data_IF_546218968242
#
_entry.id   IF_546218968242
#
_cell.length_a   1.000
_cell.length_b   1.000
_cell.length_c   1.000
_cell.angle_alpha   90.00
_cell.angle_beta   90.00
_cell.angle_gamma   90.00
#
_symmetry.space_group_name_H-M   'P 1'
#
loop_
_entity.id
_entity.type
_entity.pdbx_description
1 polymer ?
#
# COMPACT_ATOMS: atom_id res chain seq x y z
N UNK A 1 1.72 23.03 11.10
CA UNK A 1 -0.05 23.18 11.46
C UNK A 1 -0.40 21.50 10.98
N UNK A 2 -1.39 20.81 11.71
CA UNK A 2 -1.52 19.72 12.27
C UNK A 2 -2.94 19.65 11.86
N UNK A 3 -2.86 18.11 11.66
CA UNK A 3 -4.47 17.73 11.43
C UNK A 3 -5.82 18.29 11.65
N UNK A 4 -5.64 17.99 13.05
CA UNK A 4 -6.89 18.57 14.32
C UNK A 4 -6.87 20.33 14.02
N UNK A 5 -5.89 20.99 14.02
CA UNK A 5 -5.72 22.64 13.84
C UNK A 5 -6.48 22.99 12.68
N UNK A 6 -6.25 22.00 11.24
CA UNK A 6 -6.58 22.68 10.10
C UNK A 6 -8.38 22.21 10.19
N UNK A 7 -8.20 20.89 10.67
CA UNK A 7 -9.84 20.67 10.75
C UNK A 7 -11.35 21.55 11.39
N UNK A 8 -9.98 22.40 12.86
CA UNK A 8 -10.86 22.90 13.41
C UNK A 8 -11.01 24.17 12.91
N UNK A 9 -10.20 24.82 12.36
CA UNK A 9 -10.37 26.07 11.30
C UNK A 9 -11.13 26.28 10.54
N UNK A 10 -11.22 24.86 9.63
CA UNK A 10 -12.75 25.23 8.33
C UNK A 10 -13.55 24.80 8.86
N UNK A 11 -13.90 24.16 10.09
CA UNK A 11 -15.09 23.71 10.68
C UNK A 11 -15.79 25.30 11.08
N UNK A 12 -14.80 26.30 11.88
CA UNK A 12 -15.47 27.72 12.36
C UNK A 12 -15.45 28.38 10.63
N UNK A 13 -14.14 28.04 10.53
CA UNK A 13 -14.84 29.07 8.72
C UNK A 13 -16.19 28.77 8.33
N UNK A 14 -16.33 27.44 7.76
CA UNK A 14 -17.50 26.93 7.64
C UNK A 14 -19.02 27.02 8.57
N UNK A 15 -18.90 27.39 9.62
CA UNK A 15 -19.63 27.39 10.50
C UNK A 15 -20.36 26.04 10.68
N UNK A 16 -19.77 25.03 10.46
CA UNK A 16 -19.97 23.51 10.63
C UNK A 16 -19.96 23.04 12.20
N UNK A 17 -20.57 22.20 12.15
CA UNK A 17 -20.27 20.68 13.74
C UNK A 17 -19.65 20.27 13.30
N UNK A 18 -18.84 19.25 14.51
CA UNK A 18 -18.34 18.55 14.47
C UNK A 18 -19.01 16.73 13.54
N UNK A 19 -20.65 17.09 14.28
CA UNK A 19 -21.14 15.81 13.66
C UNK A 19 -21.72 15.88 12.50
N UNK A 20 -21.70 16.91 11.71
CA UNK A 20 -22.04 16.64 10.11
C UNK A 20 -20.56 16.46 9.70
N UNK A 21 -19.26 16.68 10.10
CA UNK A 21 -18.16 15.70 9.39
C UNK A 21 -18.02 14.21 9.63
N UNK A 22 -18.85 14.09 11.01
CA UNK A 22 -18.50 12.80 11.51
C UNK A 22 -19.54 11.86 10.53
N UNK A 23 -20.44 12.36 10.19
CA UNK A 23 -21.83 12.13 8.81
C UNK A 23 -21.13 11.39 7.75
N UNK A 24 -20.49 12.79 7.20
CA UNK A 24 -20.16 13.06 5.84
C UNK A 24 -18.59 12.37 5.63
N UNK A 25 -17.78 12.26 6.73
CA UNK A 25 -17.06 10.42 6.48
C UNK A 25 -16.86 9.12 6.81
N UNK A 26 -18.83 8.88 7.40
CA UNK A 26 -19.33 7.86 7.69
C UNK A 26 -18.51 7.24 9.38
N UNK A 27 -18.12 8.18 10.08
CA UNK A 27 -17.08 7.65 11.23
C UNK A 27 -18.24 8.16 12.48
N UNK A 28 -18.25 7.55 13.48
CA UNK A 28 -18.48 7.97 14.88
C UNK A 28 -18.25 9.92 15.57
N UNK A 29 -19.20 9.62 15.64
CA UNK A 29 -19.11 11.55 16.55
C UNK A 29 -17.93 11.50 17.35
N UNK A 30 -17.43 10.11 17.69
CA UNK A 30 -16.83 9.76 19.10
C UNK A 30 -14.69 9.61 17.99
N UNK A 31 -15.34 9.38 17.21
CA UNK A 31 -14.06 8.90 16.09
C UNK A 31 -13.47 10.73 15.97
N UNK A 32 -14.24 11.45 15.04
CA UNK A 32 -13.98 13.11 15.45
C UNK A 32 -13.57 13.93 16.45
N UNK A 33 -14.08 13.52 17.31
CA UNK A 33 -13.80 14.45 18.65
C UNK A 33 -12.59 13.42 19.11
N UNK A 34 -12.28 12.29 19.22
CA UNK A 34 -10.70 12.06 19.48
C UNK A 34 -9.73 12.50 18.90
N UNK A 35 -9.76 12.59 17.22
CA UNK A 35 -9.21 12.93 16.32
C UNK A 35 -8.88 14.39 16.95
N UNK A 36 -9.77 15.36 17.11
CA UNK A 36 -9.71 16.82 17.18
C UNK A 36 -9.33 16.87 18.41
N UNK A 37 -9.50 15.99 19.45
CA UNK A 37 -8.55 16.43 20.98
C UNK A 37 -7.17 16.00 20.75
N UNK A 38 -6.83 15.06 19.82
CA UNK A 38 -5.36 14.45 19.78
C UNK A 38 -4.99 13.48 20.85
N UNK A 39 -6.63 12.67 20.82
CA UNK A 39 -6.94 11.46 22.08
C UNK A 39 -6.13 10.40 20.70
N UNK A 40 -6.67 10.69 19.31
CA UNK A 40 -6.53 9.50 18.56
C UNK A 40 -5.59 10.31 17.35
N UNK A 41 -4.79 9.55 16.83
CA UNK A 41 -3.58 9.79 15.72
C UNK A 41 -4.51 10.39 14.59
N UNK A 42 -3.97 10.91 13.39
CA UNK A 42 -4.47 10.86 12.27
C UNK A 42 -4.74 9.56 11.46
N UNK A 43 -5.22 9.40 10.83
CA UNK A 43 -5.74 7.75 9.94
C UNK A 43 -4.24 7.78 8.65
N UNK A 44 -4.13 6.52 8.40
CA UNK A 44 -3.26 6.41 7.73
C UNK A 44 -3.23 6.63 6.77
N UNK A 45 -2.65 7.41 6.23
CA UNK A 45 -2.41 8.85 5.11
C UNK A 45 -3.15 8.40 4.29
N UNK A 46 -2.84 6.61 3.31
CA UNK A 46 -3.89 5.83 2.31
C UNK A 46 -4.59 5.82 2.20
N UNK A 47 -5.25 6.32 3.86
CA UNK A 47 -7.21 5.92 3.62
C UNK A 47 -7.59 7.17 3.06
N UNK A 48 -8.11 6.51 1.62
CA UNK A 48 -8.70 7.71 0.87
C UNK A 48 -10.23 7.42 1.16
N UNK A 49 -11.05 6.47 1.24
CA UNK A 49 -12.29 6.16 2.39
C UNK A 49 -12.72 7.29 3.13
N UNK A 50 -11.64 7.84 3.78
CA UNK A 50 -11.96 8.90 4.70
C UNK A 50 -11.57 9.88 4.45
N UNK A 51 -10.33 10.49 4.21
CA UNK A 51 -9.84 11.85 3.74
C UNK A 51 -10.43 11.95 2.17
N UNK A 52 -10.96 12.21 1.27
CA UNK A 52 -11.43 12.29 0.19
C UNK A 52 -12.87 13.22 0.53
N UNK A 53 -13.42 11.97 1.64
CA UNK A 53 -14.81 12.42 2.05
C UNK A 53 -14.60 14.06 3.25
N UNK A 54 -14.00 13.84 3.95
CA UNK A 54 -13.15 15.03 4.85
C UNK A 54 -12.86 16.18 3.91
N UNK A 55 -12.42 16.07 3.14
CA UNK A 55 -11.55 16.93 2.14
C UNK A 55 -12.54 17.44 1.27
N UNK A 56 -13.32 16.96 1.07
CA UNK A 56 -14.60 17.79 -0.02
C UNK A 56 -15.63 18.13 1.03
N UNK A 57 -15.73 17.58 2.01
CA UNK A 57 -16.86 18.70 3.10
C UNK A 57 -15.88 19.64 3.62
N UNK A 58 -14.87 19.91 4.04
CA UNK A 58 -14.36 20.69 4.16
C UNK A 58 -13.72 21.88 3.23
N UNK A 59 -14.21 21.16 2.23
CA UNK A 59 -13.53 22.15 0.55
C UNK A 59 -12.31 22.38 1.26
N UNK A 60 -11.39 21.58 1.04
CA UNK A 60 -10.02 21.39 0.79
C UNK A 60 -9.46 20.96 -0.36
N UNK A 61 -8.42 21.33 -1.16
CA UNK A 61 -8.03 20.61 -2.27
C UNK A 61 -7.83 18.88 -2.03
N UNK A 62 -7.68 17.97 -2.62
CA UNK A 62 -7.99 16.43 -2.45
C UNK A 62 -6.25 16.23 -2.06
N UNK A 63 -6.40 15.61 -1.56
CA UNK A 63 -4.98 14.70 -0.59
C UNK A 63 -4.52 15.79 0.05
N UNK A 64 -5.16 17.28 0.59
CA UNK A 64 -4.39 17.59 1.87
C UNK A 64 -4.12 17.74 3.41
N UNK A 65 -5.29 16.98 3.63
CA UNK A 65 -5.36 16.67 4.85
C UNK A 65 -4.69 15.01 4.95
N UNK A 66 -4.46 14.15 4.07
CA UNK A 66 -3.40 13.00 3.84
C UNK A 66 -1.94 13.41 3.80
N UNK A 67 -1.72 14.37 2.88
CA UNK A 67 -0.50 14.66 2.78
C UNK A 67 0.34 15.37 4.24
N UNK A 68 -0.51 16.02 4.85
CA UNK A 68 -0.43 16.89 5.91
C UNK A 68 -0.33 15.84 7.59
N UNK A 69 -1.54 14.73 7.42
CA UNK A 69 -1.68 13.60 7.95
C UNK A 69 -0.04 12.35 7.66
N UNK A 70 0.77 12.40 6.59
CA UNK A 70 1.97 11.91 6.14
C UNK A 70 2.97 12.03 6.88
N UNK A 71 3.34 13.76 6.71
CA UNK A 71 3.99 14.25 7.72
C UNK A 71 4.29 14.49 8.81
N UNK A 72 2.81 14.16 9.56
CA UNK A 72 2.86 13.87 11.06
C UNK A 72 3.25 12.72 11.50
N UNK A 73 2.92 11.75 11.01
CA UNK A 73 3.09 10.38 11.50
C UNK A 73 4.32 9.88 10.99
N UNK A 74 5.04 10.18 10.23
CA UNK A 74 6.42 10.17 9.53
C UNK A 74 7.40 11.38 11.04
N UNK A 75 6.65 12.01 11.24
CA UNK A 75 7.90 12.73 12.17
C UNK A 75 7.41 12.08 13.80
N UNK A 76 6.57 11.60 14.22
CA UNK A 76 6.05 10.56 15.20
C UNK A 76 7.12 9.19 14.84
N UNK A 77 6.82 8.62 13.84
CA UNK A 77 7.62 7.08 13.50
C UNK A 77 9.30 7.58 13.73
N UNK A 78 9.73 8.58 13.62
CA UNK A 78 11.08 9.27 13.74
C UNK A 78 11.39 9.11 14.94
N UNK A 79 10.28 9.36 16.06
CA UNK A 79 10.72 9.90 17.20
C UNK A 79 10.70 8.37 17.85
N UNK A 80 9.79 7.41 17.66
CA UNK A 80 9.52 5.68 17.87
C UNK A 80 10.66 5.28 17.47
N UNK A 81 11.60 5.45 16.58
CA UNK A 81 12.91 5.12 16.18
C UNK A 81 14.05 5.65 16.72
N UNK A 82 13.73 6.62 17.14
CA UNK A 82 15.27 7.22 17.85
C UNK A 82 15.31 6.64 19.11
N UNK A 83 14.19 6.73 20.02
CA UNK A 83 14.07 5.90 21.45
C UNK A 83 14.17 4.53 21.10
N UNK A 84 15.00 3.49 22.04
CA UNK A 84 15.29 2.50 22.89
C UNK A 84 14.12 1.62 22.05
N UNK A 85 14.19 0.72 21.00
CA UNK A 85 12.60 0.15 21.09
C UNK A 85 12.33 -1.31 21.90
N UNK A 86 10.84 -0.97 22.91
CA UNK A 86 10.50 -1.84 23.50
C UNK A 86 10.27 -3.09 22.51
N UNK A 87 10.73 -4.61 23.14
CA UNK A 87 10.47 -5.54 22.04
C UNK A 87 8.97 -5.50 21.75
N UNK A 88 8.37 -6.17 20.56
CA UNK A 88 7.04 -6.55 20.31
C UNK A 88 6.53 -7.02 21.44
N UNK A 89 5.32 -6.59 22.07
CA UNK A 89 3.96 -7.62 22.78
C UNK A 89 4.73 -9.06 22.26
N UNK A 90 4.39 -9.72 23.15
CA UNK A 90 5.33 -11.39 23.62
C UNK A 90 3.99 -12.08 22.51
N UNK A 91 2.53 -11.96 22.71
CA UNK A 91 1.82 -12.48 21.89
C UNK A 91 1.91 -12.22 20.73
N UNK A 92 1.90 -10.98 20.11
CA UNK A 92 2.38 -10.99 18.47
C UNK A 92 3.05 -11.39 18.20
N UNK A 93 4.71 -11.24 19.05
CA UNK A 93 5.89 -12.04 18.16
C UNK A 93 5.66 -13.43 18.03
N UNK A 94 5.10 -13.95 19.65
CA UNK A 94 4.44 -15.36 19.41
C UNK A 94 4.45 -16.30 17.84
N UNK A 95 2.80 -15.24 17.56
CA UNK A 95 1.81 -15.11 16.70
C UNK A 95 2.86 -15.09 15.37
N UNK A 96 3.41 -14.20 15.40
CA UNK A 96 4.41 -14.01 13.84
C UNK A 96 5.33 -15.74 13.66
N UNK A 97 6.04 -15.75 14.94
CA UNK A 97 6.70 -16.80 14.94
C UNK A 97 6.27 -17.81 14.16
N UNK A 98 5.12 -18.49 15.26
CA UNK A 98 4.09 -19.52 14.95
C UNK A 98 3.88 -19.44 13.27
N UNK A 99 2.79 -18.51 12.80
CA UNK A 99 2.98 -18.58 11.08
C UNK A 99 4.01 -18.83 10.60
N UNK A 100 5.61 -18.46 11.19
CA UNK A 100 6.75 -18.91 10.19
C UNK A 100 6.74 -19.89 9.84
N UNK A 101 7.35 -20.80 8.62
CA UNK A 101 7.86 -21.74 8.06
C UNK A 101 8.60 -22.41 9.18
N UNK A 102 8.37 -24.00 9.45
CA UNK A 102 9.39 -24.64 10.99
C UNK A 102 10.82 -24.73 10.91
N UNK A 103 11.74 -24.48 9.56
CA UNK A 103 12.96 -24.11 9.44
C UNK A 103 13.75 -23.54 9.25
N UNK A 104 12.90 -21.99 9.11
CA UNK A 104 13.50 -20.70 9.68
C UNK A 104 13.38 -20.55 11.58
N UNK A 105 11.81 -20.87 11.82
CA UNK A 105 11.32 -19.86 12.91
C UNK A 105 12.49 -20.30 14.20
N UNK A 106 13.23 -21.40 14.10
CA UNK A 106 14.29 -21.09 14.84
C UNK A 106 15.72 -20.63 15.01
N UNK A 107 15.64 -20.13 13.72
CA UNK A 107 17.03 -19.31 13.37
C UNK A 107 16.28 -18.14 13.74
N UNK A 108 15.31 -17.39 13.49
CA UNK A 108 14.77 -15.96 13.47
C UNK A 108 14.23 -15.67 14.79
N UNK A 109 13.61 -16.97 16.10
CA UNK A 109 13.81 -16.26 17.14
C UNK A 109 14.88 -16.38 17.99
N UNK A 110 15.78 -17.23 17.81
CA UNK A 110 17.15 -16.36 18.56
C UNK A 110 17.56 -15.22 17.96
N UNK A 111 17.33 -14.87 16.55
CA UNK A 111 17.52 -13.22 16.53
C UNK A 111 16.58 -12.20 17.00
N UNK A 112 15.11 -12.48 17.34
CA UNK A 112 14.60 -11.55 17.49
C UNK A 112 14.60 -11.87 19.63
N UNK A 113 15.30 -13.18 20.07
CA UNK A 113 15.43 -12.99 21.62
C UNK A 113 16.86 -11.84 21.76
N UNK A 114 17.90 -11.89 20.70
CA UNK A 114 19.24 -11.03 20.61
C UNK A 114 18.81 -9.89 20.72
N UNK A 115 18.39 -9.59 19.83
CA UNK A 115 17.86 -8.30 19.19
C UNK A 115 16.51 -7.96 18.97
N UNK A 116 15.67 -7.39 20.41
CA UNK A 116 14.27 -7.26 20.78
C UNK A 116 13.86 -6.53 19.75
N UNK A 117 12.81 -7.08 18.45
CA UNK A 117 12.18 -5.59 17.48
C UNK A 117 13.15 -5.38 16.53
N UNK A 118 13.98 -5.72 16.29
CA UNK A 118 15.52 -5.36 15.27
C UNK A 118 14.71 -5.66 14.08
N UNK A 119 15.39 -4.97 13.09
CA UNK A 119 15.48 -4.86 11.61
C UNK A 119 14.53 -5.89 10.87
N UNK A 120 14.81 -7.53 11.21
CA UNK A 120 14.11 -8.34 10.28
C UNK A 120 12.57 -8.53 11.15
N UNK A 121 12.71 -8.36 12.62
CA UNK A 121 11.48 -8.69 12.92
C UNK A 121 10.15 -6.96 12.82
N UNK A 122 10.79 -5.99 12.77
CA UNK A 122 10.23 -4.89 11.90
C UNK A 122 10.08 -5.23 10.50
N UNK A 123 11.02 -6.07 9.55
CA UNK A 123 10.53 -6.08 8.35
C UNK A 123 9.14 -6.50 8.50
N UNK A 124 9.64 -8.16 9.07
CA UNK A 124 8.08 -8.78 8.87
C UNK A 124 7.21 -8.38 9.60
N UNK A 125 7.22 -8.15 10.40
CA UNK A 125 5.93 -7.21 11.01
C UNK A 125 5.15 -6.05 10.26
N UNK A 126 5.99 -5.41 9.10
CA UNK A 126 5.60 -4.38 8.32
C UNK A 126 5.42 -4.89 7.14
N UNK A 127 5.77 -6.22 6.85
CA UNK A 127 4.87 -6.45 5.14
C UNK A 127 3.70 -7.84 5.84
N UNK A 128 3.75 -8.23 6.97
CA UNK A 128 2.48 -9.05 7.49
C UNK A 128 1.38 -8.07 7.50
N UNK A 129 1.42 -6.81 8.40
CA UNK A 129 0.54 -5.83 8.27
C UNK A 129 0.23 -5.22 7.46
N UNK A 130 1.19 -5.19 6.64
CA UNK A 130 0.90 -3.88 4.95
C UNK A 130 -0.17 -4.72 4.10
N UNK A 131 0.19 -6.54 4.13
CA UNK A 131 -0.43 -6.91 3.32
C UNK A 131 -2.10 -6.98 3.52
N UNK A 132 -1.87 -7.64 5.40
CA UNK A 132 -3.30 -7.00 5.90
C UNK A 132 -4.40 -6.33 5.66
N UNK A 133 -3.59 -5.03 6.12
CA UNK A 133 -4.21 -4.41 5.70
C UNK A 133 -4.77 -3.52 4.53
N UNK A 134 -3.87 -3.99 3.25
CA UNK A 134 -4.11 -3.59 1.74
C UNK A 134 -5.76 -4.63 1.59
N UNK A 135 -5.54 -5.83 1.90
CA UNK A 135 -7.21 -6.80 2.11
C UNK A 135 -8.23 -6.09 2.60
N UNK A 136 -7.88 -5.55 4.16
CA UNK A 136 -9.18 -5.01 4.72
C UNK A 136 -9.53 -3.65 4.11
N UNK A 137 -8.38 -2.74 3.22
CA UNK A 137 -9.05 -1.86 3.38
C UNK A 137 -9.99 -2.13 1.41
N UNK A 138 -9.03 -2.93 0.89
CA UNK A 138 -10.15 -3.51 -0.50
C UNK A 138 -11.81 -4.05 -0.15
N UNK A 139 -11.27 -4.45 0.82
CA UNK A 139 -12.64 -5.09 1.36
C UNK A 139 -13.63 -4.34 2.32
N UNK A 140 -13.02 -3.29 2.76
CA UNK A 140 -14.19 -2.06 3.83
C UNK A 140 -15.27 -1.75 3.00
N UNK A 141 -15.80 -1.81 1.69
CA UNK A 141 -17.12 -1.40 1.37
C UNK A 141 -18.01 -2.70 1.24
N UNK A 142 -16.72 -4.36 1.03
CA UNK A 142 -17.86 -5.51 0.55
C UNK A 142 -18.33 -6.21 1.80
N UNK A 143 -19.70 -5.66 1.87
CA UNK A 143 -20.04 -6.22 3.11
C UNK A 143 -20.39 -7.88 3.49
N UNK A 144 -20.41 -8.49 2.64
CA UNK A 144 -20.35 -9.96 2.94
C UNK A 144 -19.17 -10.28 3.32
N UNK A 145 -17.74 -9.60 2.56
CA UNK A 145 -16.21 -9.72 3.63
C UNK A 145 -16.53 -9.85 5.47
N UNK A 146 -16.52 -7.89 5.35
CA UNK A 146 -16.82 -7.65 6.53
C UNK A 146 -18.01 -8.49 8.01
N UNK A 147 -18.41 -9.08 7.56
CA UNK A 147 -19.70 -9.96 8.11
C UNK A 147 -18.94 -11.37 8.16
N UNK A 148 -18.11 -12.06 6.99
CA UNK A 148 -17.34 -12.92 7.46
C UNK A 148 -16.28 -12.74 8.42
N UNK A 149 -15.76 -11.96 8.49
CA UNK A 149 -14.27 -11.84 9.27
C UNK A 149 -15.36 -10.74 11.07
N UNK A 150 -16.56 -10.65 10.83
CA UNK A 150 -17.04 -10.45 11.86
C UNK A 150 -17.87 -11.48 12.75
N UNK A 151 -17.90 -12.40 12.26
CA UNK A 151 -18.15 -14.02 12.46
C UNK A 151 -16.78 -15.00 12.92
N UNK A 152 -16.12 -14.80 11.96
CA UNK A 152 -14.89 -15.18 12.86
C UNK A 152 -14.22 -14.69 14.29
N UNK A 153 -14.42 -13.51 14.49
CA UNK A 153 -14.25 -12.81 15.34
C UNK A 153 -15.41 -12.92 16.46
N UNK A 154 -16.63 -13.34 16.09
CA UNK A 154 -17.50 -13.18 16.89
C UNK A 154 -18.43 -11.88 17.19
N UNK A 155 -18.13 -11.30 16.37
CA UNK A 155 -18.18 -9.45 16.29
C UNK A 155 -19.69 -9.26 15.39
N UNK A 156 -21.02 -8.12 16.01
CA UNK A 156 -21.47 -7.64 14.95
C UNK A 156 -21.10 -6.61 13.70
N UNK A 157 -21.10 -6.73 12.87
CA UNK A 157 -20.60 -6.28 11.18
C UNK A 157 -20.49 -4.63 11.94
N UNK A 158 -21.22 -3.75 12.67
CA UNK A 158 -20.73 -2.42 13.44
C UNK A 158 -19.90 -2.66 13.92
N UNK A 159 -19.88 -3.42 14.71
CA UNK A 159 -18.51 -3.40 16.19
C UNK A 159 -17.22 -3.59 14.94
N UNK A 160 -16.96 -4.38 13.72
CA UNK A 160 -16.22 -5.13 13.12
C UNK A 160 -16.10 -3.89 12.29
N UNK A 161 -16.88 -3.01 11.83
CA UNK A 161 -16.36 -1.89 11.21
C UNK A 161 -15.25 -1.25 11.81
N UNK A 162 -16.13 -0.48 12.62
CA UNK A 162 -14.75 0.27 13.68
C UNK A 162 -13.87 -0.49 14.29
N UNK A 163 -13.39 -1.95 14.19
CA UNK A 163 -12.20 -2.03 14.58
C UNK A 163 -11.13 -2.48 13.45
N UNK A 164 -12.20 -2.66 12.30
CA UNK A 164 -11.41 -2.82 10.63
C UNK A 164 -10.56 -0.95 10.46
N UNK A 165 -11.82 -0.51 11.06
CA UNK A 165 -11.19 1.12 10.52
C UNK A 165 -10.32 1.10 11.93
N UNK A 166 -9.85 1.06 12.91
CA UNK A 166 -8.81 1.21 14.07
C UNK A 166 -7.63 0.45 13.56
N UNK A 167 -7.80 -0.91 13.21
CA UNK A 167 -6.75 -1.58 12.51
C UNK A 167 -6.02 -1.30 11.16
N UNK A 168 -6.61 -0.39 10.07
CA UNK A 168 -6.22 0.25 9.08
C UNK A 168 -5.41 1.70 9.59
N UNK A 169 -5.34 2.27 10.79
CA UNK A 169 -4.77 3.51 11.33
C UNK A 169 -3.34 2.40 12.02
N UNK A 170 -3.48 1.94 12.77
CA UNK A 170 -2.55 0.65 13.28
C UNK A 170 -1.14 0.62 12.89
N UNK A 171 0.06 1.04 13.57
CA UNK A 171 1.18 0.84 12.97
C UNK A 171 2.26 -0.32 13.74
N UNK A 172 2.99 -0.57 13.28
CA UNK A 172 4.26 -1.80 14.00
C UNK A 172 4.39 -1.74 15.75
N UNK A 173 4.51 -0.30 15.54
CA UNK A 173 4.89 0.01 17.20
C UNK A 173 3.59 -0.05 18.13
N UNK A 174 1.89 -0.11 17.60
CA UNK A 174 1.46 -0.17 18.25
C UNK A 174 0.49 -1.11 18.03
N UNK A 175 0.81 -2.17 17.68
CA UNK A 175 -0.18 -3.17 17.17
C UNK A 175 -0.19 -4.11 18.31
N UNK A 176 -1.28 -4.58 18.39
CA UNK A 176 -1.89 -5.28 19.69
C UNK A 176 -2.16 -6.56 19.50
N UNK A 177 -2.55 -7.31 20.88
CA UNK A 177 -2.63 -8.81 20.45
C UNK A 177 -4.24 -8.85 19.79
N UNK A 178 -5.02 -7.47 20.43
CA UNK A 178 -6.46 -8.07 19.56
C UNK A 178 -6.58 -7.96 17.83
N UNK A 179 -5.88 -7.17 17.79
CA UNK A 179 -5.36 -6.58 16.28
C UNK A 179 -4.69 -8.47 15.54
N UNK A 180 -4.05 -8.99 16.11
CA UNK A 180 -3.12 -10.22 15.85
C UNK A 180 -4.55 -11.28 15.71
N UNK A 181 -5.28 -11.29 17.10
CA UNK A 181 -6.33 -12.34 16.86
C UNK A 181 -7.43 -12.08 15.74
N UNK A 182 -8.02 -10.65 15.24
CA UNK A 182 -8.79 -10.34 14.36
C UNK A 182 -8.55 -10.20 13.34
N UNK A 183 -7.20 -10.36 12.83
CA UNK A 183 -7.12 -9.96 11.41
C UNK A 183 -5.26 -10.56 10.86
N UNK A 184 -4.56 -10.75 11.83
CA UNK A 184 -3.27 -11.42 11.46
C UNK A 184 -3.72 -12.95 11.24
N UNK A 185 -3.97 -13.71 12.41
CA UNK A 185 -4.00 -14.96 12.42
C UNK A 185 -5.30 -15.48 11.50
N UNK A 186 -6.42 -15.15 11.42
CA UNK A 186 -7.17 -15.97 10.42
C UNK A 186 -6.84 -15.46 9.29
N UNK A 187 -6.24 -14.26 8.15
CA UNK A 187 -5.56 -13.74 6.94
C UNK A 187 -4.53 -14.36 6.55
N UNK A 188 -3.63 -14.62 7.76
CA UNK A 188 -2.32 -15.45 7.61
C UNK A 188 -2.03 -17.06 7.92
N UNK A 189 -1.92 -17.90 6.95
CA UNK A 189 -1.57 -19.07 7.24
C UNK A 189 -0.24 -19.84 7.37
N UNK A 190 0.88 -19.23 6.46
CA UNK A 190 2.04 -18.72 7.08
C UNK A 190 2.78 -18.06 6.35
N UNK A 191 4.12 -17.69 6.69
CA UNK A 191 4.63 -17.33 5.85
C UNK A 191 6.40 -17.75 6.02
N UNK A 192 7.21 -17.22 4.81
CA UNK A 192 8.94 -17.73 5.11
C UNK A 192 9.93 -16.25 4.65
N UNK A 193 11.04 -16.65 4.66
CA UNK A 193 11.51 -15.62 4.37
C UNK A 193 13.20 -16.19 4.27
N UNK A 194 13.29 -15.92 2.80
CA UNK A 194 15.09 -16.73 2.41
C UNK A 194 16.37 -15.42 3.17
N UNK A 195 16.59 -15.89 4.49
CA UNK A 195 17.78 -14.82 4.98
C UNK A 195 18.78 -14.55 4.06
N UNK A 196 19.08 -15.39 2.76
CA UNK A 196 20.16 -14.50 1.83
C UNK A 196 19.78 -13.79 0.74
N UNK A 197 18.51 -13.72 0.69
CA UNK A 197 18.05 -12.87 -0.43
C UNK A 197 17.10 -12.18 0.07
N UNK A 198 16.20 -11.97 1.13
CA UNK A 198 15.46 -11.15 1.73
C UNK A 198 14.17 -11.63 1.24
N UNK A 199 14.05 -12.48 0.39
CA UNK A 199 12.56 -12.53 -0.24
C UNK A 199 11.46 -12.96 0.49
N UNK A 200 10.42 -12.60 1.16
CA UNK A 200 9.54 -12.41 2.05
C UNK A 200 8.25 -13.43 1.49
N UNK A 201 7.80 -15.37 1.58
CA UNK A 201 6.51 -15.58 0.88
C UNK A 201 5.54 -15.81 2.05
N UNK A 202 4.59 -14.71 2.15
CA UNK A 202 3.26 -14.55 2.42
C UNK A 202 2.14 -15.90 1.86
N UNK A 203 1.53 -16.56 2.64
CA UNK A 203 0.36 -17.36 2.18
C UNK A 203 -0.91 -16.71 2.78
N UNK A 204 -1.83 -16.51 1.92
CA UNK A 204 -3.17 -16.01 2.91
C UNK A 204 -3.82 -17.17 2.85
N UNK A 205 -4.86 -16.81 4.00
CA UNK A 205 -5.95 -18.13 4.33
C UNK A 205 -6.88 -18.02 2.75
N UNK A 206 -7.12 -19.57 2.39
CA UNK A 206 -7.88 -19.89 0.75
C UNK A 206 -9.93 -19.44 1.17
N UNK A 207 -9.90 -19.23 2.29
CA UNK A 207 -11.50 -18.54 3.05
C UNK A 207 -11.81 -17.34 2.71
N UNK A 208 -10.93 -16.57 2.51
CA UNK A 208 -11.35 -14.91 2.59
C UNK A 208 -10.28 -14.27 0.59
N UNK A 209 -9.36 -14.61 -0.16
CA UNK A 209 -9.37 -14.33 -1.61
C UNK A 209 -8.64 -15.74 -2.19
N UNK A 210 -9.36 -15.73 -3.62
CA UNK A 210 -8.52 -16.44 -4.28
C UNK A 210 -7.10 -16.19 -4.24
N UNK A 211 -6.01 -16.67 -4.48
CA UNK A 211 -4.50 -16.34 -4.82
C UNK A 211 -3.58 -16.36 -3.69
N UNK A 212 -3.14 -17.19 -3.30
CA UNK A 212 -3.00 -17.88 -2.22
C UNK A 212 -1.64 -17.31 -1.64
N UNK A 213 -0.56 -16.65 -2.24
CA UNK A 213 0.62 -16.25 -1.74
C UNK A 213 1.21 -15.10 -2.24
N UNK A 214 2.18 -14.31 -1.79
CA UNK A 214 2.75 -12.96 -2.30
C UNK A 214 3.98 -13.34 -1.97
N UNK A 215 4.43 -12.54 -2.78
CA UNK A 215 6.22 -12.75 -2.76
C UNK A 215 6.70 -11.54 -2.95
N UNK A 216 7.47 -11.02 -1.55
CA UNK A 216 7.99 -10.08 -1.94
C UNK A 216 9.64 -9.77 -1.77
N UNK A 217 10.11 -9.33 -3.30
CA UNK A 217 11.53 -9.53 -3.37
C UNK A 217 12.64 -8.10 -3.27
N UNK A 218 13.28 -7.99 -2.63
CA UNK A 218 14.66 -6.85 -2.61
C UNK A 218 15.33 -6.94 -3.81
N UNK A 219 15.32 -6.32 -4.99
CA UNK A 219 15.82 -6.47 -6.30
C UNK A 219 16.75 -5.26 -6.67
N UNK A 220 18.07 -4.96 -6.85
CA UNK A 220 18.48 -3.86 -7.22
C UNK A 220 18.29 -3.79 -8.95
N UNK A 221 17.36 -3.22 -8.95
CA UNK A 221 16.93 -2.66 -10.44
C UNK A 221 17.69 -1.33 -10.58
N UNK A 222 18.86 -1.28 -11.25
CA UNK A 222 20.11 -0.64 -12.25
C UNK A 222 18.82 0.78 -12.50
N UNK A 223 19.44 1.80 -12.12
CA UNK A 223 18.21 2.88 -12.09
C UNK A 223 17.14 2.75 -13.15
N UNK A 224 15.48 2.83 -13.41
CA UNK A 224 15.51 3.49 -14.56
C UNK A 224 16.08 4.81 -14.92
N UNK A 225 16.76 5.01 -15.82
CA UNK A 225 17.46 6.20 -16.08
C UNK A 225 16.51 6.58 -16.91
N UNK A 226 15.60 7.58 -16.63
CA UNK A 226 14.66 8.41 -16.81
C UNK A 226 13.77 8.40 -17.76
N UNK A 227 12.44 7.78 -17.58
CA UNK A 227 11.48 8.01 -18.54
C UNK A 227 11.19 9.58 -18.67
N UNK A 228 12.13 10.37 -19.29
CA UNK A 228 12.47 11.15 -20.02
C UNK A 228 12.00 11.00 -21.43
N UNK A 229 11.25 11.16 -21.76
CA UNK A 229 11.05 10.93 -23.22
C UNK A 229 12.09 11.18 -24.05
N UNK A 230 12.48 10.06 -24.92
CA UNK A 230 13.74 10.54 -25.80
C UNK A 230 13.66 11.25 -26.60
N UNK A 231 14.43 12.30 -26.86
CA UNK A 231 14.20 13.76 -27.34
C UNK A 231 13.85 13.10 -29.28
N UNK A 232 14.49 12.21 -29.38
CA UNK A 232 14.29 11.33 -31.00
C UNK A 232 12.88 10.80 -30.81
N UNK A 233 12.52 10.11 -29.70
CA UNK A 233 10.96 9.68 -30.00
C UNK A 233 9.74 10.73 -30.14
N UNK A 234 10.17 11.78 -29.01
CA UNK A 234 8.96 12.96 -29.37
C UNK A 234 9.21 13.39 -30.40
N UNK A 235 10.09 13.68 -31.04
CA UNK A 235 10.49 14.26 -32.86
C UNK A 235 9.75 13.30 -33.59
N UNK A 236 9.59 12.24 -33.19
CA UNK A 236 8.82 11.29 -34.29
C UNK A 236 7.27 11.27 -34.20
N UNK A 237 6.69 11.32 -32.91
CA UNK A 237 5.32 11.42 -32.43
C UNK A 237 5.10 12.94 -33.02
N UNK A 238 6.15 14.05 -33.18
CA UNK A 238 5.26 15.01 -33.33
C UNK A 238 5.42 15.14 -35.26
N UNK A 239 5.99 14.06 -35.56
CA UNK A 239 5.94 14.13 -37.16
C UNK A 239 5.37 13.57 -37.67
N UNK A 240 4.37 13.63 -38.19
CA UNK A 240 3.26 13.60 -38.81
C UNK A 240 4.00 12.26 -40.11
N UNK A 241 4.69 12.74 -40.82
CA UNK A 241 5.24 12.20 -42.19
C UNK A 241 5.55 10.46 -41.43
N UNK A 242 6.27 10.43 -39.95
CA UNK A 242 6.77 9.12 -39.56
C UNK A 242 5.86 8.81 -38.97
N UNK A 243 4.98 9.38 -37.44
CA UNK A 243 3.88 8.59 -37.01
C UNK A 243 2.28 8.66 -37.54
N UNK A 244 2.32 8.90 -38.53
CA UNK A 244 0.67 9.07 -39.38
C UNK A 244 -0.39 7.85 -39.01
N UNK A 245 0.38 7.10 -38.70
CA UNK A 245 -0.27 5.63 -38.67
C UNK A 245 -0.04 4.93 -37.35
N UNK A 246 0.68 5.51 -36.45
CA UNK A 246 1.28 4.48 -34.94
C UNK A 246 0.25 4.31 -34.20
N UNK A 247 -0.30 3.13 -33.81
CA UNK A 247 -1.30 3.00 -33.29
C UNK A 247 -0.72 3.22 -31.30
N UNK A 248 -1.39 3.09 -30.17
CA UNK A 248 -1.11 3.26 -29.07
C UNK A 248 -0.45 1.99 -28.24
N UNK A 249 -0.21 0.64 -28.81
CA UNK A 249 0.36 -0.41 -28.82
C UNK A 249 1.86 -0.39 -29.27
N UNK A 250 2.30 0.51 -30.22
CA UNK A 250 3.42 0.33 -31.20
C UNK A 250 3.77 1.81 -30.08
N UNK A 251 3.43 2.85 -30.02
CA UNK A 251 3.72 3.82 -29.37
C UNK A 251 4.37 3.27 -27.73
N UNK A 252 3.44 2.66 -27.10
CA UNK A 252 4.00 1.94 -25.68
C UNK A 252 5.41 0.95 -26.20
N UNK A 253 5.81 -0.13 -27.20
CA UNK A 253 6.46 -0.86 -27.74
C UNK A 253 7.97 0.23 -27.79
N UNK A 254 7.93 1.22 -29.22
CA UNK A 254 8.71 2.24 -28.86
C UNK A 254 9.37 2.93 -27.67
N UNK A 255 8.62 3.58 -26.65
CA UNK A 255 8.96 3.83 -25.33
C UNK A 255 9.38 2.72 -24.11
N UNK A 256 9.55 1.52 -24.38
CA UNK A 256 10.15 0.46 -23.94
C UNK A 256 11.99 -0.02 -24.55
N UNK A 257 12.07 0.93 -25.69
CA UNK A 257 13.79 0.56 -26.06
C UNK A 257 14.47 1.38 -25.63
N UNK A 258 15.50 0.96 -24.80
CA UNK A 258 16.66 1.47 -24.09
C UNK A 258 17.55 1.73 -24.88
N UNK A 259 18.28 2.96 -24.75
CA UNK A 259 19.83 3.37 -25.38
C UNK A 259 20.76 3.71 -24.42
N UNK A 260 21.89 2.97 -24.57
CA UNK A 260 23.18 2.89 -23.56
C UNK A 260 24.13 3.94 -24.76
N UNK A 261 24.72 5.06 -23.96
CA UNK A 261 25.53 5.87 -25.19
C UNK A 261 25.02 6.24 -26.29
N UNK A 262 24.23 6.56 -26.46
CA UNK A 262 23.72 6.62 -27.95
C UNK A 262 22.36 6.98 -27.94
N UNK A 263 22.19 8.06 -28.50
CA UNK A 263 20.95 9.06 -28.49
C UNK A 263 20.01 8.79 -30.03
N UNK A 264 19.21 7.74 -29.87
CA UNK A 264 18.15 7.73 -31.45
C UNK A 264 17.46 8.94 -31.92
N UNK A 265 17.68 8.52 -33.37
CA UNK A 265 16.92 10.07 -33.90
C UNK A 265 16.12 9.72 -34.21
N UNK A 266 14.44 10.32 -34.67
CA UNK A 266 13.15 10.25 -35.32
C UNK A 266 13.33 9.25 -35.96
N UNK A 267 14.10 9.37 -36.98
CA UNK A 267 14.32 7.88 -38.20
C UNK A 267 14.60 7.00 -37.64
N UNK A 268 15.26 6.27 -36.39
CA UNK A 268 15.59 5.19 -35.81
C UNK A 268 14.01 4.48 -35.37
N UNK A 269 13.24 5.48 -34.60
CA UNK A 269 12.17 4.74 -34.14
C UNK A 269 10.92 4.60 -35.36
N UNK A 270 11.07 5.45 -36.45
CA UNK A 270 10.58 4.81 -37.55
C UNK A 270 11.12 3.68 -38.47
N UNK A 271 11.85 3.68 -38.29
CA UNK A 271 12.72 2.10 -38.73
C UNK A 271 12.57 0.85 -37.90
N UNK A 272 12.35 1.04 -36.77
CA UNK A 272 11.66 0.59 -35.84
C UNK A 272 10.22 -0.23 -35.91
N UNK A 273 9.51 0.69 -36.11
CA UNK A 273 8.22 0.54 -36.17
C UNK A 273 7.90 -0.07 -37.55
N UNK A 274 8.71 0.10 -38.42
CA UNK A 274 8.64 -0.92 -39.99
C UNK A 274 9.14 -2.17 -39.54
N UNK A 275 10.42 -2.43 -38.98
CA UNK A 275 10.54 -3.82 -38.48
C UNK A 275 9.58 -4.68 -37.57
N UNK A 276 8.64 -3.80 -36.41
CA UNK A 276 7.78 -4.21 -36.05
C UNK A 276 6.65 -4.55 -36.66
N UNK A 277 6.34 -4.13 -37.75
CA UNK A 277 5.41 -4.46 -38.51
C UNK A 277 5.56 -5.65 -40.01
N UNK A 278 6.67 -5.88 -39.77
CA UNK A 278 7.41 -6.55 -41.33
C UNK A 278 7.18 -7.94 -40.97
N UNK A 279 6.47 -8.71 -42.06
CA UNK A 279 5.90 -10.47 -41.78
C UNK A 279 7.26 -11.11 -42.25
N UNK A 280 8.48 -10.42 -42.36
CA UNK A 280 9.71 -11.50 -42.07
C UNK A 280 10.10 -11.36 -41.18
N UNK A 281 9.74 -10.30 -40.24
CA UNK A 281 9.99 -10.47 -38.96
C UNK A 281 9.11 -10.92 -37.86
N UNK A 282 7.80 -10.71 -37.89
CA UNK A 282 6.97 -11.20 -37.23
C UNK A 282 5.86 -11.32 -38.04
N UNK A 283 5.41 -12.82 -37.92
CA UNK A 283 4.11 -13.53 -38.48
C UNK A 283 3.10 -13.41 -37.49
N UNK A 284 1.89 -12.46 -38.26
CA UNK A 284 0.49 -12.45 -37.44
C UNK A 284 0.24 -13.58 -37.50
N UNK A 285 -0.30 -13.83 -36.03
CA UNK A 285 -0.61 -15.21 -35.87
C UNK A 285 -2.67 -14.94 -36.69
N UNK A 286 -2.90 -15.03 -37.56
CA UNK A 286 -4.09 -15.08 -38.36
C UNK A 286 -4.62 -16.17 -37.49
N UNK A 287 -5.99 -16.40 -36.51
CA UNK A 287 -6.77 -17.22 -35.99
C UNK A 287 -7.78 -17.16 -37.48
N UNK A 288 -7.63 -18.00 -38.25
CA UNK A 288 -8.63 -18.18 -39.03
C UNK A 288 -10.30 -18.28 -38.09
N UNK A 289 -11.34 -18.27 -39.19
CA UNK A 289 -12.31 -18.62 -38.07
C UNK A 289 -13.03 -19.84 -37.66
#
# INVERSE_FOLDING_TARGET
MDVPLLIRHRLEELGLEQRHLAQAAQVTDSYISQLLTGKRTPPAPNRTDIYEKMDKFLKLPSGELATLADHQRKEQLKKELEEEPAALFREVRELILRKCKSHTERHLRAVFEKQPFGEIERLVTQKLLDLVKGLAQQELENESWVRTVAELGGRSYEEMRVIVLDFLDTDIFHLSNENCVSFLDPLIESWDIDLATFALDIVLTDRVIAGNVKRFEFVEVESPEHLVEEPGLKGFLEDPSLSGTVTAEEVDFLKRLKFQGRRPTPLYYYRELQNLRDPLHFRTTDKAP
#
